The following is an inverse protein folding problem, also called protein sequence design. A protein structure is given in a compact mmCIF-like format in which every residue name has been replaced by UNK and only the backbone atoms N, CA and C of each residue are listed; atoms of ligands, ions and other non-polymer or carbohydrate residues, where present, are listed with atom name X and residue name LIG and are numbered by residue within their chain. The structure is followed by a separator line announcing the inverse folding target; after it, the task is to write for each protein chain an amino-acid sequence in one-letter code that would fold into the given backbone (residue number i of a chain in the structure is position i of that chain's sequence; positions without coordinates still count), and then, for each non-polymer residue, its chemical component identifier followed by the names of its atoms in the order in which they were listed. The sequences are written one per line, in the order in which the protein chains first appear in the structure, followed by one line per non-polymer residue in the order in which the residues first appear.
data_IF_097166364667
#
_entry.id   IF_097166364667
#
_cell.length_a   1.000
_cell.length_b   1.000
_cell.length_c   1.000
_cell.angle_alpha   90.00
_cell.angle_beta   90.00
_cell.angle_gamma   90.00
#
_symmetry.space_group_name_H-M   'P 1'
#
loop_
_entity.id
_entity.type
_entity.pdbx_description
1 polymer ?
#
# COMPACT_ATOMS: atom_id res chain seq x y z
N UNK A 1 -21.93 -24.27 -9.47
CA UNK A 1 -20.36 -25.43 -8.86
C UNK A 1 -19.55 -23.78 -8.76
N UNK A 2 -19.06 -24.14 -7.46
CA UNK A 2 -18.12 -23.10 -7.31
C UNK A 2 -16.99 -23.67 -6.80
N UNK A 3 -15.87 -24.23 -7.67
CA UNK A 3 -15.11 -25.29 -7.44
C UNK A 3 -14.03 -24.53 -6.68
N UNK A 4 -13.68 -25.23 -5.29
CA UNK A 4 -12.98 -24.44 -4.52
C UNK A 4 -11.95 -24.78 -5.14
N UNK A 5 -11.20 -24.02 -6.07
CA UNK A 5 -10.24 -24.14 -6.46
C UNK A 5 -8.99 -23.60 -6.32
N UNK A 6 -8.10 -24.86 -5.51
CA UNK A 6 -6.90 -25.44 -4.85
C UNK A 6 -6.13 -24.38 -5.55
N UNK A 7 -5.72 -23.25 -4.10
CA UNK A 7 -4.22 -22.57 -4.68
C UNK A 7 -3.20 -22.38 -4.23
N UNK A 8 -1.86 -23.24 -4.93
CA UNK A 8 -0.35 -23.34 -4.66
C UNK A 8 0.03 -21.67 -4.32
N UNK A 9 0.95 -21.81 -3.16
CA UNK A 9 1.74 -20.27 -3.33
C UNK A 9 2.77 -20.61 -3.83
N UNK A 10 4.43 -19.90 -3.68
CA UNK A 10 5.57 -19.95 -4.49
C UNK A 10 6.46 -21.18 -3.81
N UNK A 11 6.09 -21.88 -2.65
CA UNK A 11 7.05 -22.86 -1.68
C UNK A 11 6.08 -24.37 -2.29
N UNK A 12 4.76 -24.60 -2.67
CA UNK A 12 4.22 -25.30 -3.58
C UNK A 12 3.01 -26.15 -2.36
N UNK A 13 2.61 -25.24 -1.38
CA UNK A 13 1.82 -25.57 -0.24
C UNK A 13 0.33 -25.10 -0.81
N UNK A 14 -0.25 -26.12 -0.76
CA UNK A 14 -1.89 -25.79 -1.26
C UNK A 14 -2.73 -25.09 0.09
N UNK A 15 -3.75 -24.02 -0.77
CA UNK A 15 -4.25 -23.78 0.40
C UNK A 15 -6.17 -23.43 -0.22
N UNK A 16 -7.05 -23.92 0.70
CA UNK A 16 -8.54 -24.04 0.14
C UNK A 16 -8.64 -22.75 -0.42
N UNK A 17 -8.93 -21.82 -0.62
CA UNK A 17 -8.86 -20.64 -1.45
C UNK A 17 -7.59 -19.30 -1.62
N UNK A 18 -7.68 -18.64 -2.30
CA UNK A 18 -6.94 -17.30 -2.71
C UNK A 18 -6.55 -16.55 -1.24
N UNK A 19 -8.36 -16.20 -0.45
CA UNK A 19 -8.13 -15.75 0.88
C UNK A 19 -7.19 -16.33 1.15
N UNK A 20 -7.54 -17.62 1.64
CA UNK A 20 -6.71 -18.43 2.96
C UNK A 20 -5.43 -18.35 2.41
N UNK A 21 -4.93 -18.36 1.30
CA UNK A 21 -3.33 -18.20 0.91
C UNK A 21 -3.10 -16.19 1.14
N UNK A 22 -3.54 -15.86 0.95
CA UNK A 22 -2.97 -14.45 1.58
C UNK A 22 -3.15 -14.16 2.87
N UNK A 23 -4.04 -14.92 3.38
CA UNK A 23 -4.06 -14.34 4.94
C UNK A 23 -2.95 -14.81 5.71
N UNK A 24 -2.50 -15.98 5.19
CA UNK A 24 -1.35 -16.63 5.54
C UNK A 24 -0.50 -15.80 5.75
N UNK A 25 0.00 -15.55 4.66
CA UNK A 25 1.36 -14.36 4.20
C UNK A 25 0.78 -12.48 4.90
N UNK A 26 -0.17 -12.37 5.23
CA UNK A 26 -1.13 -11.24 6.17
C UNK A 26 -1.14 -10.18 5.20
N UNK A 27 -1.38 -10.75 3.86
CA UNK A 27 -2.24 -9.69 2.92
C UNK A 27 -3.62 -10.06 2.48
N UNK A 28 -3.96 -8.60 2.01
CA UNK A 28 -5.52 -8.91 1.15
C UNK A 28 -5.64 -9.39 -0.38
N UNK A 29 -6.67 -10.21 -0.19
CA UNK A 29 -6.75 -10.53 -1.73
C UNK A 29 -6.27 -9.91 -3.00
N UNK A 30 -7.10 -8.35 -2.82
CA UNK A 30 -7.15 -7.26 -3.55
C UNK A 30 -5.91 -6.69 -3.39
N UNK A 31 -4.71 -6.56 -2.86
CA UNK A 31 -3.49 -6.26 -3.04
C UNK A 31 -2.62 -7.67 -3.58
N UNK A 32 -2.90 -8.61 -3.46
CA UNK A 32 -2.02 -9.74 -4.03
C UNK A 32 -2.57 -9.86 -5.86
N UNK A 33 -3.78 -9.61 -6.06
CA UNK A 33 -4.35 -9.75 -7.09
C UNK A 33 -3.97 -8.60 -8.23
N UNK A 34 -3.99 -7.61 -7.57
CA UNK A 34 -3.04 -6.10 -8.20
C UNK A 34 -1.31 -6.42 -8.18
N UNK A 35 -0.63 -7.15 -7.68
CA UNK A 35 0.57 -7.33 -7.36
C UNK A 35 0.96 -8.20 -8.41
N UNK A 36 0.15 -9.10 -8.97
CA UNK A 36 0.01 -10.05 -10.23
C UNK A 36 -0.42 -9.24 -11.36
N UNK A 37 -1.53 -8.78 -11.19
CA UNK A 37 -1.72 -7.97 -12.78
C UNK A 37 -0.45 -6.87 -13.10
N UNK A 38 0.50 -6.29 -12.17
CA UNK A 38 1.10 -5.38 -12.39
C UNK A 38 2.58 -6.13 -12.42
N UNK A 39 2.42 -7.44 -12.89
CA UNK A 39 3.12 -8.27 -13.64
C UNK A 39 4.49 -8.77 -12.32
N UNK A 40 3.92 -8.31 -10.57
CA UNK A 40 4.82 -9.03 -9.87
C UNK A 40 5.05 -10.89 -9.63
N UNK A 41 6.17 -11.59 -9.32
CA UNK A 41 6.03 -12.56 -9.29
C UNK A 41 4.96 -13.42 -8.07
N UNK A 42 4.68 -14.79 -8.20
CA UNK A 42 3.91 -14.82 -7.28
C UNK A 42 4.08 -14.97 -5.51
N UNK A 43 5.57 -15.20 -5.53
CA UNK A 43 6.31 -14.84 -4.69
C UNK A 43 6.24 -13.82 -3.52
N UNK A 44 6.92 -12.49 -5.17
CA UNK A 44 7.08 -11.13 -4.40
C UNK A 44 5.74 -10.66 -4.14
N UNK A 45 4.67 -10.95 -5.06
CA UNK A 45 2.69 -10.82 -4.50
C UNK A 45 2.82 -11.04 -3.32
N UNK A 46 3.23 -12.01 -2.53
CA UNK A 46 3.18 -12.69 -1.42
C UNK A 46 3.80 -11.80 -0.23
N UNK A 47 5.45 -11.95 -0.58
CA UNK A 47 6.42 -11.27 0.30
C UNK A 47 6.34 -10.28 0.66
N UNK A 48 6.31 -9.34 -0.07
CA UNK A 48 6.75 -7.94 -0.56
C UNK A 48 6.38 -6.98 0.69
N UNK A 49 6.83 -6.34 1.60
CA UNK A 49 6.03 -5.42 2.13
C UNK A 49 5.50 -4.39 1.85
N UNK A 50 4.30 -4.25 2.33
CA UNK A 50 3.15 -3.35 2.09
C UNK A 50 3.65 -1.70 2.07
N UNK A 51 3.62 -1.46 0.74
CA UNK A 51 4.38 0.41 1.28
C UNK A 51 2.68 1.01 1.24
N UNK A 52 3.01 1.54 2.79
CA UNK A 52 1.91 2.96 3.11
C UNK A 52 2.08 3.53 2.54
N UNK A 53 1.14 4.51 1.94
CA UNK A 53 1.23 5.87 1.36
C UNK A 53 1.00 6.87 2.26
N UNK A 54 2.20 7.82 2.71
CA UNK A 54 2.44 8.74 3.19
C UNK A 54 1.00 9.91 2.66
N UNK A 55 0.90 10.58 4.00
CA UNK A 55 -0.45 11.50 3.76
C UNK A 55 -0.07 12.53 4.52
N UNK A 56 -0.20 14.25 4.26
CA UNK A 56 0.32 15.47 5.27
C UNK A 56 -0.90 15.97 5.45
N UNK A 57 -1.06 16.17 6.61
CA UNK A 57 -2.34 16.90 7.55
C UNK A 57 -1.64 17.72 8.06
N UNK A 58 -1.87 19.34 7.56
CA UNK A 58 -1.89 20.59 7.72
C UNK A 58 -3.34 21.24 8.17
N UNK A 59 -3.19 22.21 8.74
CA UNK A 59 -4.45 22.68 8.70
C UNK A 59 -5.62 22.31 8.64
N UNK A 60 -6.03 21.26 9.15
CA UNK A 60 -6.99 20.31 8.61
C UNK A 60 -7.27 19.65 7.34
N UNK A 61 -6.69 19.71 6.54
CA UNK A 61 -6.43 19.42 5.02
C UNK A 61 -5.38 18.53 4.99
N UNK A 62 -5.63 17.38 4.63
CA UNK A 62 -4.82 16.46 4.41
C UNK A 62 -4.36 16.15 2.48
N UNK A 63 -3.11 16.18 2.47
CA UNK A 63 -2.68 16.25 1.12
C UNK A 63 -1.52 14.44 0.56
N UNK A 64 -1.64 14.21 -0.55
CA UNK A 64 -1.03 13.13 -1.08
C UNK A 64 0.36 13.64 -1.55
N UNK A 65 0.88 14.85 -0.98
CA UNK A 65 2.47 15.18 -1.34
C UNK A 65 2.97 16.19 -0.70
N UNK A 66 4.17 16.51 -0.43
CA UNK A 66 4.78 17.54 0.37
C UNK A 66 4.46 19.45 -0.82
N UNK A 67 3.95 18.92 -2.32
CA UNK A 67 4.22 19.94 -2.97
C UNK A 67 2.86 20.25 -3.17
N UNK A 68 1.84 19.51 -3.00
CA UNK A 68 0.35 20.07 -2.72
C UNK A 68 0.56 20.88 -1.48
N UNK A 69 1.00 20.40 -0.04
CA UNK A 69 0.78 21.23 1.10
C UNK A 69 1.62 22.04 0.79
N UNK A 70 2.56 22.53 0.12
CA UNK A 70 3.28 23.79 0.13
C UNK A 70 2.68 25.08 -0.97
N UNK A 71 2.14 24.37 -1.61
CA UNK A 71 1.07 25.04 -3.01
C UNK A 71 -0.17 25.44 -2.11
N UNK A 72 -0.64 25.09 -0.97
CA UNK A 72 -1.47 25.17 -0.37
C UNK A 72 -1.39 26.35 0.56
N UNK A 73 -0.26 26.15 1.07
CA UNK A 73 0.13 27.12 2.19
C UNK A 73 1.11 28.10 1.51
N UNK A 74 1.44 28.22 0.51
CA UNK A 74 1.60 29.44 -0.59
C UNK A 74 3.76 29.42 -0.32
N UNK A 75 4.04 28.07 -0.07
CA UNK A 75 5.55 28.22 0.55
C UNK A 75 6.38 27.12 -0.88
N UNK A 76 7.45 27.73 -1.03
CA UNK A 76 8.18 27.16 -1.83
C UNK A 76 8.64 25.94 -1.19
N UNK A 77 9.33 24.73 -1.52
CA UNK A 77 10.01 23.72 -1.65
C UNK A 77 11.14 23.92 -0.18
N UNK A 78 11.80 25.20 -0.23
CA UNK A 78 13.01 25.06 0.31
C UNK A 78 11.95 25.97 1.76
N UNK A 79 10.83 26.05 1.96
CA UNK A 79 10.41 26.61 2.99
C UNK A 79 9.71 25.33 3.70
N UNK A 80 9.52 24.40 3.61
CA UNK A 80 9.08 23.25 4.45
C UNK A 80 8.99 23.32 5.62
N UNK A 81 10.50 23.52 6.57
CA UNK A 81 10.67 23.72 7.75
C UNK A 81 10.11 24.60 8.67
N UNK A 82 9.69 25.41 7.96
CA UNK A 82 8.33 26.91 8.44
C UNK A 82 7.31 26.20 8.88
N UNK A 83 7.15 25.15 8.34
CA UNK A 83 5.56 24.57 8.86
C UNK A 83 5.67 23.09 9.40
N UNK A 84 7.04 22.45 9.65
CA UNK A 84 7.59 20.91 9.68
C UNK A 84 6.60 20.45 11.09
N UNK A 85 6.74 21.35 12.29
CA UNK A 85 6.59 20.74 13.44
C UNK A 85 4.85 20.97 13.67
N UNK A 86 4.05 21.56 12.38
CA UNK A 86 2.38 21.57 12.38
C UNK A 86 1.78 20.51 11.76
N UNK A 87 2.84 19.92 10.50
CA UNK A 87 2.81 19.00 9.69
C UNK A 87 2.42 17.35 10.63
N UNK A 88 1.54 16.83 10.19
CA UNK A 88 1.44 15.36 10.83
C UNK A 88 1.26 14.90 9.28
N UNK A 89 2.44 13.44 9.64
CA UNK A 89 2.45 12.44 8.64
C UNK A 89 1.53 11.55 8.58
N UNK A 90 0.39 10.81 8.62
CA UNK A 90 -0.70 10.11 8.69
C UNK A 90 -0.36 8.86 7.24
#
# INVERSE_FOLDING_TARGET
MFESQRHTDHLGEEYPSLKAMCEHYGISMSLYLNRRYNGASKRDALTLPIRRKRYYKYKGHIFKNKEGLLAYAGLMPTEYWFIEKDVVVI
#
